data_IF_084881201828
#
_entry.id   IF_084881201828
#
_cell.length_a   1.000
_cell.length_b   1.000
_cell.length_c   1.000
_cell.angle_alpha   90.00
_cell.angle_beta   90.00
_cell.angle_gamma   90.00
#
_symmetry.space_group_name_H-M   'P 1'
#
loop_
_entity.id
_entity.type
_entity.pdbx_description
1 polymer ?
#
# COMPACT_ATOMS: atom_id res chain seq x y z
N UNK A 1 -22.74 19.49 -38.43
CA UNK A 1 -22.61 20.40 -37.31
C UNK A 1 -23.53 20.26 -36.64
N UNK A 2 -23.85 19.37 -35.24
CA UNK A 2 -24.57 19.45 -34.19
C UNK A 2 -23.54 19.38 -32.71
N UNK A 3 -23.49 21.01 -32.22
CA UNK A 3 -22.96 21.00 -31.09
C UNK A 3 -23.82 20.61 -29.95
N UNK A 4 -22.99 19.47 -29.60
CA UNK A 4 -23.47 19.38 -28.14
C UNK A 4 -22.99 20.14 -26.72
N UNK A 5 -24.47 20.78 -26.33
CA UNK A 5 -24.04 21.35 -25.51
C UNK A 5 -23.90 20.74 -24.03
N UNK A 6 -22.72 20.63 -23.73
CA UNK A 6 -22.90 19.93 -21.93
C UNK A 6 -23.19 21.09 -21.39
N UNK A 7 -24.57 20.83 -20.31
CA UNK A 7 -24.42 21.69 -19.20
C UNK A 7 -23.39 21.60 -17.99
N UNK A 8 -22.64 22.45 -17.88
CA UNK A 8 -21.99 22.79 -16.70
C UNK A 8 -22.80 22.65 -15.33
N UNK A 9 -22.93 22.15 -14.18
CA UNK A 9 -23.22 21.67 -13.05
C UNK A 9 -23.74 23.41 -12.36
N UNK A 10 -24.79 23.47 -12.47
CA UNK A 10 -24.99 24.45 -11.96
C UNK A 10 -25.33 24.34 -10.34
N UNK A 11 -24.37 25.11 -9.35
CA UNK A 11 -24.42 24.91 -8.07
C UNK A 11 -25.83 25.97 -7.67
N UNK A 12 -26.49 25.29 -7.39
CA UNK A 12 -27.77 25.95 -6.99
C UNK A 12 -28.02 25.63 -5.10
N UNK A 13 -28.20 26.33 -4.15
CA UNK A 13 -28.48 26.52 -2.99
C UNK A 13 -29.98 26.26 -2.75
N UNK A 14 -30.00 25.16 -2.67
CA UNK A 14 -31.77 24.95 -1.62
C UNK A 14 -32.10 26.09 -0.97
N UNK A 15 -33.10 26.25 -0.17
CA UNK A 15 -33.71 26.83 0.46
C UNK A 15 -33.86 25.98 1.74
N UNK A 16 -33.11 24.96 2.66
CA UNK A 16 -33.11 24.08 3.98
C UNK A 16 -32.05 24.85 4.67
N UNK A 17 -32.28 25.87 6.21
CA UNK A 17 -31.68 26.33 6.68
C UNK A 17 -30.50 25.14 7.66
N UNK A 18 -30.18 24.29 7.57
CA UNK A 18 -28.93 23.62 8.16
C UNK A 18 -27.59 23.95 7.76
N UNK A 19 -26.33 24.62 8.29
CA UNK A 19 -25.38 24.53 8.25
C UNK A 19 -24.48 23.71 8.01
N UNK A 20 -24.46 23.33 6.87
CA UNK A 20 -22.93 22.00 6.88
C UNK A 20 -23.61 20.44 5.99
N UNK A 21 -24.72 20.87 5.35
CA UNK A 21 -25.52 19.33 4.34
C UNK A 21 -25.03 19.59 3.22
N UNK A 22 -23.93 18.77 3.09
CA UNK A 22 -23.94 19.10 1.08
C UNK A 22 -24.78 17.48 1.05
N UNK A 23 -26.27 18.21 -0.13
CA UNK A 23 -26.96 17.12 -0.81
C UNK A 23 -26.37 17.29 -1.87
N UNK A 24 -26.05 16.00 -2.15
CA UNK A 24 -25.79 15.19 -3.50
C UNK A 24 -27.00 15.12 -4.02
N UNK A 25 -26.97 16.07 -5.36
CA UNK A 25 -28.40 15.66 -6.40
C UNK A 25 -28.69 14.71 -6.78
N UNK A 26 -29.74 14.25 -7.14
CA UNK A 26 -29.96 13.07 -7.41
C UNK A 26 -29.71 12.13 -8.48
N UNK A 27 -29.08 11.25 -7.53
CA UNK A 27 -28.19 10.42 -7.89
C UNK A 27 -29.00 9.12 -8.14
N UNK A 28 -28.96 8.05 -9.40
CA UNK A 28 -29.51 6.97 -9.88
C UNK A 28 -29.38 6.03 -8.87
N UNK A 29 -30.07 5.25 -8.21
CA UNK A 29 -30.02 4.84 -6.51
C UNK A 29 -29.33 3.56 -6.97
N UNK A 30 -28.12 3.50 -6.40
CA UNK A 30 -27.07 2.97 -5.83
C UNK A 30 -27.00 2.73 -4.23
N UNK A 31 -27.60 1.86 -4.19
CA UNK A 31 -28.31 1.06 -2.63
C UNK A 31 -26.28 1.10 -2.43
N UNK A 32 -25.83 0.95 -1.17
CA UNK A 32 -24.54 0.60 -0.96
C UNK A 32 -24.57 -0.95 -0.85
N UNK A 33 -24.31 -1.85 -1.72
CA UNK A 33 -24.19 -3.55 -1.61
C UNK A 33 -23.38 -3.71 -0.82
N UNK A 34 -23.65 -5.27 0.23
CA UNK A 34 -22.74 -5.55 0.69
C UNK A 34 -22.24 -7.13 0.35
N UNK A 35 -20.73 -7.01 0.11
CA UNK A 35 -20.06 -8.70 -0.34
C UNK A 35 -19.72 -9.19 0.75
N UNK A 36 -19.98 -10.12 0.87
CA UNK A 36 -19.10 -10.79 1.92
C UNK A 36 -19.09 -12.75 1.30
N UNK A 37 -18.16 -12.98 1.62
CA UNK A 37 -17.58 -14.20 1.15
C UNK A 37 -18.38 -15.69 0.66
N UNK A 38 -20.04 -15.78 1.52
CA UNK A 38 -21.00 -16.81 1.10
C UNK A 38 -21.89 -16.23 0.30
N UNK A 39 -21.62 -15.17 -0.34
CA UNK A 39 -22.40 -14.97 -1.68
C UNK A 39 -22.11 -14.76 -2.61
N UNK A 40 -20.62 -15.57 -2.84
CA UNK A 40 -19.84 -15.58 -4.12
C UNK A 40 -19.95 -17.44 -4.10
N UNK A 41 -18.78 -17.83 -4.79
CA UNK A 41 -18.42 -19.13 -5.69
C UNK A 41 -17.38 -19.36 -4.41
N UNK A 42 -17.92 -19.26 -3.05
CA UNK A 42 -16.82 -20.05 -1.85
C UNK A 42 -18.10 -19.64 -0.82
N UNK A 43 -17.45 -20.60 0.56
CA UNK A 43 -18.09 -20.57 1.96
C UNK A 43 -17.57 -19.94 2.62
N UNK A 44 -18.37 -19.05 3.30
CA UNK A 44 -17.69 -18.55 4.59
C UNK A 44 -17.60 -19.38 5.80
N UNK A 45 -16.29 -19.26 6.43
CA UNK A 45 -16.16 -20.23 7.25
C UNK A 45 -15.74 -18.89 8.74
N UNK A 46 -14.85 -19.17 10.10
CA UNK A 46 -14.45 -18.35 10.90
C UNK A 46 -13.23 -17.86 10.69
N UNK A 47 -12.96 -17.10 10.68
CA UNK A 47 -11.14 -16.41 10.68
C UNK A 47 -11.06 -16.40 9.06
N UNK A 48 -11.97 -16.59 8.18
CA UNK A 48 -11.21 -16.57 6.43
C UNK A 48 -10.55 -15.14 6.44
N UNK A 49 -11.02 -14.41 6.95
CA UNK A 49 -10.68 -12.44 6.89
C UNK A 49 -11.00 -12.28 5.61
N UNK A 50 -11.95 -12.38 4.66
CA UNK A 50 -12.37 -11.91 3.65
C UNK A 50 -12.61 -10.14 3.56
N UNK A 51 -11.72 -9.71 2.62
CA UNK A 51 -11.08 -8.37 2.42
C UNK A 51 -10.42 -7.84 3.11
N UNK A 52 -9.45 -8.67 3.50
CA UNK A 52 -8.12 -8.65 3.79
C UNK A 52 -7.26 -7.73 3.37
N UNK A 53 -7.46 -7.98 1.57
CA UNK A 53 -6.73 -7.35 0.73
C UNK A 53 -7.63 -7.20 -0.13
N UNK A 54 -7.26 -6.08 -1.13
CA UNK A 54 -8.20 -5.36 -1.97
C UNK A 54 -7.11 -5.33 -3.58
N UNK A 55 -7.81 -5.17 -4.32
CA UNK A 55 -7.11 -4.47 -5.92
C UNK A 55 -8.28 -4.88 -6.94
N UNK A 56 -7.60 -3.62 -7.83
CA UNK A 56 -9.01 -2.92 -8.64
C UNK A 56 -8.21 -3.33 -10.37
N UNK A 57 -8.65 -3.92 -11.04
CA UNK A 57 -7.85 -4.18 -12.68
C UNK A 57 -9.04 -4.79 -13.83
N UNK A 58 -9.08 -4.35 -14.56
CA UNK A 58 -9.47 -5.06 -15.80
C UNK A 58 -9.00 -6.71 -16.28
N UNK A 59 -9.52 -7.74 -15.40
CA UNK A 59 -8.91 -8.87 -15.97
C UNK A 59 -9.19 -9.50 -17.16
N UNK A 60 -10.30 -9.26 -17.33
CA UNK A 60 -11.16 -9.86 -19.12
C UNK A 60 -11.10 -8.63 -20.19
N UNK A 61 -10.50 -7.62 -19.83
CA UNK A 61 -10.01 -6.41 -20.95
C UNK A 61 -11.52 -6.29 -21.02
N UNK A 62 -12.66 -6.03 -20.58
CA UNK A 62 -13.95 -5.79 -20.86
C UNK A 62 -13.94 -4.06 -21.30
N UNK A 63 -13.11 -3.30 -20.63
CA UNK A 63 -12.96 -1.62 -19.94
C UNK A 63 -13.19 -1.61 -18.74
N UNK A 64 -14.20 -2.32 -17.86
CA UNK A 64 -14.42 -2.12 -17.04
C UNK A 64 -14.07 -2.48 -15.38
N UNK A 65 -13.83 -2.00 -14.18
CA UNK A 65 -12.40 -3.06 -13.47
C UNK A 65 -13.32 -3.51 -12.63
N UNK A 66 -12.40 -4.76 -12.31
CA UNK A 66 -13.36 -5.88 -11.98
C UNK A 66 -12.50 -5.23 -10.30
N UNK A 67 -13.31 -6.32 -9.00
CA UNK A 67 -12.29 -6.37 -8.23
C UNK A 67 -12.10 -8.34 -7.81
N UNK A 68 -10.77 -8.22 -7.42
CA UNK A 68 -9.86 -9.17 -6.43
C UNK A 68 -10.02 -8.82 -5.30
N UNK A 69 -10.14 -9.65 -3.89
CA UNK A 69 -11.02 -9.92 -2.80
C UNK A 69 -9.65 -11.03 -2.28
N UNK A 70 -8.56 -10.33 -1.53
CA UNK A 70 -7.94 -11.74 -0.56
C UNK A 70 -8.56 -11.98 0.69
N UNK A 71 -8.51 -13.04 0.75
CA UNK A 71 -8.92 -13.65 1.76
C UNK A 71 -7.88 -15.29 2.22
N UNK A 72 -6.94 -14.44 3.17
CA UNK A 72 -5.83 -15.37 3.72
C UNK A 72 -6.17 -16.59 4.83
N UNK A 73 -7.04 -16.20 5.42
CA UNK A 73 -7.62 -17.43 6.31
C UNK A 73 -8.21 -18.43 5.87
N UNK A 74 -8.37 -18.71 4.48
CA UNK A 74 -9.56 -19.50 4.00
C UNK A 74 -8.93 -20.90 4.25
N UNK A 75 -9.28 -21.87 4.98
CA UNK A 75 -9.24 -23.37 4.97
C UNK A 75 -9.50 -24.01 3.56
N UNK A 76 -8.77 -24.90 2.80
CA UNK A 76 -9.02 -25.36 1.52
C UNK A 76 -8.63 -27.35 2.21
N UNK A 77 -9.48 -27.93 1.06
CA UNK A 77 -9.63 -28.99 1.05
C UNK A 77 -10.54 -30.28 1.60
N UNK A 78 -10.56 -31.46 1.90
CA UNK A 78 -11.75 -31.69 2.50
C UNK A 78 -11.82 -31.86 3.79
N UNK A 79 -12.85 -30.78 4.27
CA UNK A 79 -13.13 -29.98 5.72
C UNK A 79 -12.24 -29.58 6.57
N UNK A 80 -11.85 -28.32 5.33
CA UNK A 80 -10.64 -27.87 6.29
C UNK A 80 -9.12 -27.85 6.37
N UNK A 81 -8.75 -29.11 5.59
CA UNK A 81 -7.73 -29.87 6.09
C UNK A 81 -6.26 -29.63 5.92
N UNK A 82 -5.84 -28.57 5.35
CA UNK A 82 -4.94 -27.24 5.13
C UNK A 82 -5.47 -26.29 5.68
N UNK A 83 -5.44 -25.71 6.74
CA UNK A 83 -5.97 -25.09 7.18
C UNK A 83 -5.23 -23.52 7.30
N UNK A 84 -5.65 -22.06 6.67
CA UNK A 84 -4.75 -20.70 6.56
C UNK A 84 -4.58 -20.90 5.31
N UNK A 85 -4.80 -21.41 4.60
CA UNK A 85 -3.76 -21.92 3.31
C UNK A 85 -4.15 -20.79 2.63
N UNK A 86 -5.44 -19.56 2.49
CA UNK A 86 -6.04 -18.61 1.21
C UNK A 86 -6.43 -18.92 0.55
N UNK A 87 -7.10 -17.61 0.10
CA UNK A 87 -7.35 -17.57 -1.46
C UNK A 87 -8.13 -16.52 -2.05
N UNK A 88 -8.10 -16.21 -3.20
CA UNK A 88 -9.01 -14.87 -3.73
C UNK A 88 -9.72 -15.16 -4.38
N UNK A 89 -10.66 -14.36 -4.44
CA UNK A 89 -12.25 -14.20 -5.00
C UNK A 89 -12.01 -13.00 -6.04
N UNK A 90 -12.44 -13.02 -7.45
CA UNK A 90 -12.33 -12.42 -8.07
C UNK A 90 -14.40 -11.73 -8.50
N UNK A 91 -14.48 -10.61 -8.61
CA UNK A 91 -15.74 -10.37 -9.02
C UNK A 91 -15.73 -9.32 -9.80
N UNK A 92 -16.58 -9.85 -11.45
CA UNK A 92 -16.66 -8.87 -12.01
C UNK A 92 -17.32 -7.93 -12.57
N UNK A 93 -16.61 -6.37 -13.01
CA UNK A 93 -17.61 -5.42 -13.23
C UNK A 93 -18.56 -5.17 -14.39
N UNK A 94 -19.22 -4.88 -14.05
CA UNK A 94 -20.54 -4.27 -15.29
C UNK A 94 -20.99 -3.16 -15.60
N UNK A 95 -21.75 -3.04 -16.45
CA UNK A 95 -22.21 -1.64 -16.30
C UNK A 95 -23.56 -1.40 -15.75
N UNK A 96 -23.60 -2.19 -14.89
CA UNK A 96 -24.62 -2.38 -13.61
C UNK A 96 -23.85 -2.74 -12.28
N UNK A 97 -22.50 -2.46 -11.86
CA UNK A 97 -22.22 -2.92 -10.91
C UNK A 97 -21.11 -3.82 -10.82
N UNK A 98 -20.56 -4.71 -9.46
CA UNK A 98 -20.09 -6.00 -9.33
C UNK A 98 -20.96 -6.79 -9.78
N UNK A 99 -20.70 -8.02 -10.35
CA UNK A 99 -21.54 -8.86 -10.55
C UNK A 99 -20.54 -10.40 -9.99
N UNK A 100 -21.82 -11.08 -9.44
CA UNK A 100 -21.43 -12.75 -8.75
C UNK A 100 -21.62 -13.63 -9.68
N UNK A 101 -22.16 -13.19 -10.61
CA UNK A 101 -22.96 -14.37 -12.05
C UNK A 101 -21.16 -15.64 -12.48
N UNK A 102 -20.43 -14.60 -12.60
CA UNK A 102 -19.19 -15.20 -13.23
C UNK A 102 -18.09 -15.01 -12.05
N UNK A 103 -18.31 -14.69 -10.98
CA UNK A 103 -17.27 -15.01 -10.47
C UNK A 103 -16.15 -15.86 -10.32
N UNK A 104 -15.05 -15.64 -9.90
CA UNK A 104 -13.93 -16.45 -9.88
C UNK A 104 -13.24 -17.09 -8.74
N UNK A 105 -12.65 -17.84 -7.99
CA UNK A 105 -12.17 -18.36 -6.78
C UNK A 105 -10.59 -18.91 -7.37
N UNK A 106 -9.73 -18.39 -6.76
CA UNK A 106 -8.02 -18.99 -6.77
C UNK A 106 -7.62 -19.72 -5.68
N UNK A 107 -7.42 -20.76 -5.53
CA UNK A 107 -6.35 -21.03 -4.50
C UNK A 107 -5.18 -21.62 -4.50
N UNK A 108 -4.35 -21.32 -3.87
CA UNK A 108 -2.79 -21.71 -4.47
C UNK A 108 -2.59 -23.05 -4.65
N UNK A 109 -3.11 -24.11 -4.37
CA UNK A 109 -2.96 -25.59 -4.92
C UNK A 109 -3.19 -25.23 -6.48
N UNK A 110 -3.46 -24.14 -7.30
CA UNK A 110 -4.19 -23.80 -8.91
C UNK A 110 -2.44 -23.37 -9.37
N UNK A 111 -1.86 -22.83 -8.96
CA UNK A 111 -0.48 -22.49 -9.26
C UNK A 111 1.03 -22.74 -8.42
N UNK A 112 0.36 -23.08 -7.51
CA UNK A 112 1.81 -23.96 -6.06
C UNK A 112 1.18 -25.14 -5.17
N UNK A 113 1.73 -25.48 -4.13
CA UNK A 113 1.79 -26.13 -3.56
C UNK A 113 0.91 -25.64 -2.01
N UNK A 114 -0.71 -26.08 -1.47
CA UNK A 114 -0.58 -25.27 -0.56
C UNK A 114 -0.40 -26.13 0.56
N UNK A 115 0.23 -25.08 2.05
CA UNK A 115 0.27 -26.04 3.23
C UNK A 115 -0.32 -24.81 4.45
N UNK A 116 -0.43 -25.45 5.22
CA UNK A 116 -1.20 -24.84 6.31
C UNK A 116 -0.61 -23.19 6.92
N UNK A 117 -1.29 -22.35 6.60
CA UNK A 117 -0.42 -21.33 7.56
C UNK A 117 -0.08 -19.98 5.97
N UNK A 118 0.16 -20.24 4.97
CA UNK A 118 0.55 -19.70 3.71
C UNK A 118 0.14 -18.61 3.70
N UNK A 119 -0.98 -18.11 3.64
CA UNK A 119 -2.27 -17.47 3.22
C UNK A 119 -1.98 -16.65 2.19
N UNK A 120 -2.15 -17.29 1.41
CA UNK A 120 -2.66 -16.80 -0.38
C UNK A 120 -3.73 -16.31 -0.64
N UNK A 121 -3.14 -14.98 -0.78
CA UNK A 121 -3.84 -13.84 -1.38
C UNK A 121 -3.69 -12.79 0.64
N UNK A 122 -2.16 -12.83 0.90
CA UNK A 122 -2.58 -11.79 2.01
C UNK A 122 -2.29 -10.33 1.69
N UNK A 123 -1.90 -10.17 0.24
CA UNK A 123 -1.33 -9.03 -0.13
C UNK A 123 -1.60 -9.24 -2.13
N UNK A 124 -1.99 -8.41 -2.50
CA UNK A 124 -2.83 -8.26 -3.71
C UNK A 124 -2.56 -6.78 -4.44
N UNK A 125 -1.99 -7.26 -5.77
CA UNK A 125 -1.45 -6.29 -6.96
C UNK A 125 -2.10 -6.40 -8.07
N UNK A 126 -2.16 -5.15 -8.95
CA UNK A 126 -2.48 -5.52 -10.03
C UNK A 126 -1.62 -4.76 -11.65
N UNK A 127 -1.47 -5.20 -12.53
CA UNK A 127 -0.34 -4.46 -13.73
C UNK A 127 -0.91 -5.70 -14.69
N UNK A 128 -0.04 -4.76 -15.97
CA UNK A 128 -0.49 -5.47 -17.38
C UNK A 128 1.34 -5.78 -17.40
N UNK A 129 1.87 -6.95 -16.88
CA UNK A 129 2.97 -7.65 -17.32
C UNK A 129 3.44 -7.74 -18.66
N UNK A 130 2.42 -8.14 -19.21
CA UNK A 130 2.85 -8.84 -20.73
C UNK A 130 2.07 -8.50 -21.51
N UNK A 131 1.33 -7.01 -21.24
CA UNK A 131 1.05 -5.82 -22.72
C UNK A 131 0.55 -6.62 -23.30
N UNK A 132 -0.72 -7.33 -22.68
CA UNK A 132 -1.86 -7.43 -23.52
C UNK A 132 -3.27 -6.90 -23.43
N UNK A 133 -2.81 -6.33 -22.51
CA UNK A 133 -4.00 -4.97 -22.43
C UNK A 133 -5.36 -5.35 -20.80
N UNK A 134 -5.20 -7.02 -20.69
CA UNK A 134 -6.19 -7.32 -20.03
C UNK A 134 -4.76 -6.82 -18.64
N UNK A 135 -5.69 -6.65 -17.47
CA UNK A 135 -4.66 -6.73 -16.25
C UNK A 135 -4.60 -7.96 -15.41
N UNK A 136 -3.08 -7.97 -14.97
CA UNK A 136 -2.46 -9.73 -14.59
C UNK A 136 -2.82 -9.30 -12.81
N UNK A 137 -2.99 -10.32 -12.10
CA UNK A 137 -3.18 -10.30 -10.73
C UNK A 137 -1.68 -11.17 -10.22
N UNK A 138 -1.44 -10.14 -9.19
CA UNK A 138 -0.44 -10.68 -8.13
C UNK A 138 -0.56 -11.05 -6.83
N UNK A 139 -0.54 -12.27 -6.11
CA UNK A 139 -0.85 -12.77 -5.19
C UNK A 139 0.33 -13.44 -3.76
N UNK A 140 0.04 -12.67 -3.25
CA UNK A 140 1.23 -12.30 -1.83
C UNK A 140 0.87 -13.90 -1.17
N UNK A 141 2.04 -14.55 -0.54
CA UNK A 141 1.79 -15.91 -0.10
C UNK A 141 2.79 -16.02 0.83
N UNK A 142 3.07 -14.84 2.03
CA UNK A 142 4.39 -14.75 2.64
C UNK A 142 4.95 -15.32 3.63
N UNK A 143 4.13 -16.26 3.80
CA UNK A 143 3.98 -17.25 4.79
C UNK A 143 4.55 -18.94 4.27
N UNK A 144 4.55 -18.61 2.86
CA UNK A 144 5.12 -19.98 2.05
C UNK A 144 6.06 -20.46 2.43
N UNK A 145 6.51 -22.00 2.67
CA UNK A 145 7.68 -22.77 2.91
C UNK A 145 8.12 -23.06 2.13
N UNK A 146 10.04 -22.48 1.65
CA UNK A 146 10.80 -22.90 0.64
C UNK A 146 11.37 -24.38 1.13
N UNK A 147 10.76 -25.61 0.78
CA UNK A 147 11.33 -26.41 1.46
C UNK A 147 11.69 -26.71 2.55
N UNK A 148 12.73 -26.17 3.07
CA UNK A 148 12.49 -26.83 4.67
C UNK A 148 12.89 -25.24 5.09
N UNK A 149 13.04 -24.22 4.79
CA UNK A 149 13.05 -22.51 5.07
C UNK A 149 11.50 -22.02 5.28
N UNK A 150 11.56 -22.31 7.00
CA UNK A 150 9.63 -21.59 7.01
C UNK A 150 9.38 -19.84 6.87
N UNK A 151 8.25 -19.78 6.42
CA UNK A 151 8.11 -18.38 6.26
C UNK A 151 8.80 -17.87 5.24
N UNK A 152 9.35 -18.28 4.10
CA UNK A 152 10.38 -17.74 3.43
C UNK A 152 9.19 -16.64 2.42
N UNK A 153 8.36 -16.92 1.85
CA UNK A 153 7.24 -16.10 1.37
C UNK A 153 7.77 -16.25 -0.15
N UNK A 154 6.34 -16.08 -1.17
CA UNK A 154 6.39 -16.50 -2.61
C UNK A 154 5.38 -15.57 -3.05
N UNK A 155 5.41 -14.92 -4.50
CA UNK A 155 4.26 -14.59 -4.72
C UNK A 155 3.80 -15.58 -6.31
N UNK A 156 2.69 -15.60 -6.24
CA UNK A 156 2.06 -15.55 -7.97
C UNK A 156 1.59 -14.93 -8.38
N UNK A 157 1.53 -14.74 -9.96
CA UNK A 157 1.23 -13.97 -11.29
C UNK A 157 0.21 -14.85 -11.65
N UNK A 158 -1.05 -14.36 -12.05
CA UNK A 158 -2.34 -14.76 -12.28
C UNK A 158 -2.60 -13.62 -13.99
N UNK A 159 -2.18 -14.22 -14.98
CA UNK A 159 -2.52 -13.14 -16.14
C UNK A 159 -4.15 -13.55 -16.42
N UNK A 160 -4.29 -11.84 -16.32
CA UNK A 160 -5.93 -11.78 -17.28
C UNK A 160 -5.77 -12.42 -18.73
N UNK A 161 -6.75 -12.63 -19.28
CA UNK A 161 -7.09 -12.91 -20.61
C UNK A 161 -8.56 -12.35 -21.10
N UNK A 162 -8.54 -11.67 -22.15
CA UNK A 162 -9.72 -11.23 -22.84
C UNK A 162 -10.64 -12.31 -22.87
N UNK A 163 -12.18 -11.65 -22.20
CA UNK A 163 -13.10 -12.39 -22.47
C UNK A 163 -13.36 -13.69 -21.06
N UNK A 164 -12.40 -14.29 -20.79
CA UNK A 164 -12.08 -15.27 -19.93
C UNK A 164 -11.72 -14.72 -18.67
N UNK A 165 -11.20 -13.52 -18.24
CA UNK A 165 -10.32 -13.23 -17.24
C UNK A 165 -9.16 -13.57 -16.71
N UNK A 166 -8.96 -13.92 -15.91
CA UNK A 166 -7.93 -14.68 -14.99
C UNK A 166 -7.76 -15.66 -15.29
N UNK A 167 -6.61 -16.55 -15.58
CA UNK A 167 -5.80 -17.79 -16.16
C UNK A 167 -4.94 -18.33 -15.55
N UNK A 168 -5.04 -19.35 -14.89
CA UNK A 168 -3.28 -20.48 -14.19
C UNK A 168 -2.75 -20.91 -15.25
N UNK A 169 -3.11 -20.72 -16.35
CA UNK A 169 -2.25 -21.14 -17.45
C UNK A 169 -1.12 -19.95 -17.93
N UNK A 170 0.16 -20.11 -17.81
CA UNK A 170 1.33 -19.76 -17.72
C UNK A 170 1.41 -18.64 -16.94
N UNK A 171 0.81 -18.89 -15.77
CA UNK A 171 1.27 -18.39 -14.47
C UNK A 171 2.42 -18.43 -14.11
N UNK A 172 3.17 -17.18 -13.13
CA UNK A 172 4.49 -16.97 -12.66
C UNK A 172 4.39 -17.84 -11.17
N UNK A 173 5.65 -17.98 -10.58
CA UNK A 173 5.66 -18.12 -9.50
C UNK A 173 7.48 -17.90 -8.89
N UNK A 174 7.21 -16.58 -7.71
CA UNK A 174 8.29 -15.74 -7.73
C UNK A 174 8.68 -15.98 -5.81
N UNK A 175 9.96 -16.01 -6.04
CA UNK A 175 10.41 -16.02 -4.53
C UNK A 175 11.71 -16.07 -4.55
N UNK A 176 13.13 -15.54 -2.94
CA UNK A 176 13.88 -15.16 -3.00
C UNK A 176 14.95 -16.36 -3.69
N UNK A 177 14.70 -17.91 -3.67
CA UNK A 177 15.59 -18.46 -4.22
C UNK A 177 15.12 -18.83 -5.74
N UNK A 178 14.14 -17.83 -6.70
CA UNK A 178 14.11 -18.37 -8.28
C UNK A 178 15.53 -17.38 -8.38
N UNK A 179 15.88 -18.16 -9.93
CA UNK A 179 16.93 -17.72 -10.53
C UNK A 179 17.19 -16.35 -10.73
N UNK A 180 18.40 -15.95 -10.68
CA UNK A 180 18.70 -14.42 -10.90
C UNK A 180 18.18 -13.66 -9.98
N UNK A 181 16.62 -14.12 -9.42
CA UNK A 181 16.60 -12.62 -8.05
C UNK A 181 17.68 -12.76 -6.86
N UNK A 182 18.09 -11.56 -6.62
CA UNK A 182 18.81 -11.29 -5.54
C UNK A 182 18.17 -11.19 -4.15
N UNK A 183 19.38 -12.41 -3.72
CA UNK A 183 19.11 -12.47 -2.48
C UNK A 183 19.17 -13.87 -1.90
N UNK A 184 18.73 -14.65 -1.04
CA UNK A 184 18.70 -15.98 -0.78
C UNK A 184 17.92 -16.22 0.37
N UNK A 185 16.67 -17.07 0.38
CA UNK A 185 15.12 -17.22 0.62
C UNK A 185 15.64 -17.79 2.44
N UNK A 186 15.78 -16.97 3.89
CA UNK A 186 16.15 -17.42 4.64
C UNK A 186 14.36 -17.40 5.92
N UNK A 187 14.90 -17.64 6.94
CA UNK A 187 13.51 -17.72 7.84
C UNK A 187 13.10 -16.96 8.18
N UNK A 188 11.34 -16.55 7.90
CA UNK A 188 10.78 -15.53 8.08
C UNK A 188 10.93 -14.35 7.24
N UNK A 189 12.05 -14.39 6.54
CA UNK A 189 12.03 -13.33 5.17
C UNK A 189 10.78 -12.79 4.73
N UNK A 190 9.74 -13.41 4.67
CA UNK A 190 8.55 -13.16 3.91
C UNK A 190 8.24 -12.05 2.71
N UNK A 191 8.94 -12.74 1.65
CA UNK A 191 8.98 -12.28 0.43
C UNK A 191 7.52 -11.95 -0.41
N UNK A 192 7.20 -11.43 -0.75
CA UNK A 192 5.62 -10.83 -0.88
C UNK A 192 5.00 -10.34 0.15
N UNK A 193 5.33 -10.38 1.29
CA UNK A 193 4.54 -9.10 2.46
C UNK A 193 3.88 -8.33 2.20
N UNK A 194 4.25 -7.03 1.04
CA UNK A 194 3.96 -6.17 0.49
C UNK A 194 3.87 -5.66 -0.93
N UNK A 195 3.52 -5.62 -1.75
CA UNK A 195 3.82 -5.49 -3.22
C UNK A 195 2.78 -4.26 -3.37
N UNK A 196 3.88 -3.69 -4.63
CA UNK A 196 3.44 -2.05 -5.47
C UNK A 196 3.88 -2.88 -6.60
N UNK A 197 3.09 -2.26 -7.56
CA UNK A 197 2.99 -2.28 -9.04
C UNK A 197 3.06 -0.98 -9.96
N UNK A 198 4.00 -0.71 -11.05
CA UNK A 198 4.26 0.24 -11.65
C UNK A 198 5.36 -0.01 -13.16
N UNK A 199 5.62 0.88 -14.17
CA UNK A 199 6.28 0.60 -14.86
C UNK A 199 7.72 2.08 -14.61
N UNK A 200 8.40 1.05 -13.73
CA UNK A 200 9.61 2.00 -12.75
C UNK A 200 10.36 2.02 -14.14
N UNK A 201 10.83 1.34 -14.80
CA UNK A 201 11.68 1.26 -16.31
C UNK A 201 11.47 2.15 -17.52
N UNK A 202 9.81 2.29 -17.75
CA UNK A 202 9.54 3.37 -18.42
C UNK A 202 9.28 2.11 -20.07
N UNK A 203 9.00 1.04 -20.39
CA UNK A 203 9.33 0.31 -21.18
C UNK A 203 8.07 -0.01 -21.84
N UNK A 204 6.43 0.59 -20.39
CA UNK A 204 5.17 0.40 -21.03
C UNK A 204 4.82 -1.21 -20.50
N UNK A 205 5.48 -1.55 -19.60
CA UNK A 205 5.00 -2.87 -18.94
C UNK A 205 4.75 -2.57 -17.75
N UNK A 206 4.10 -3.12 -16.89
CA UNK A 206 3.96 -2.91 -15.14
C UNK A 206 5.30 -3.78 -15.03
N UNK A 207 6.02 -3.07 -13.57
CA UNK A 207 7.10 -3.75 -13.00
C UNK A 207 6.19 -4.32 -11.52
N UNK A 208 7.16 -4.94 -11.03
CA UNK A 208 6.83 -5.76 -9.50
C UNK A 208 7.73 -5.38 -8.40
N UNK A 209 7.45 -4.66 -7.38
CA UNK A 209 7.82 -4.53 -6.05
C UNK A 209 7.43 -5.26 -4.77
N UNK A 210 8.48 -5.69 -4.44
CA UNK A 210 8.52 -6.67 -3.17
C UNK A 210 8.71 -6.78 -1.67
N UNK A 211 7.76 -6.54 -0.84
CA UNK A 211 8.69 -6.29 0.23
C UNK A 211 9.02 -8.06 0.79
N UNK A 212 10.26 -7.45 1.73
CA UNK A 212 10.97 -8.85 2.43
C UNK A 212 11.49 -8.01 3.13
N UNK A 213 10.31 -8.14 4.67
CA UNK A 213 10.54 -7.24 5.58
C UNK A 213 11.53 -8.27 6.83
N UNK A 214 11.41 -9.54 6.93
CA UNK A 214 12.51 -10.17 7.53
C UNK A 214 14.17 -10.36 6.82
N UNK A 215 14.56 -9.87 5.70
CA UNK A 215 15.47 -9.38 5.29
C UNK A 215 15.75 -7.90 5.20
N UNK A 216 14.85 -6.72 5.78
CA UNK A 216 14.74 -5.97 5.78
C UNK A 216 15.14 -4.85 4.24
N UNK A 217 14.24 -5.46 3.31
CA UNK A 217 14.24 -4.60 1.80
C UNK A 217 13.17 -5.48 0.99
N UNK A 218 13.70 -4.63 -0.15
CA UNK A 218 12.59 -4.38 -1.68
C UNK A 218 13.04 -5.42 -2.88
N UNK A 219 12.70 -6.31 -3.39
CA UNK A 219 12.81 -7.01 -4.54
C UNK A 219 12.16 -5.80 -5.95
N UNK A 220 12.83 -6.17 -6.77
CA UNK A 220 12.01 -5.32 -7.82
C UNK A 220 12.23 -6.03 -9.15
N UNK A 221 10.83 -6.98 -9.58
CA UNK A 221 11.06 -7.64 -10.68
C UNK A 221 10.65 -6.77 -11.93
N UNK A 222 10.90 -6.86 -13.33
CA UNK A 222 10.61 -5.99 -13.98
C UNK A 222 9.81 -6.81 -15.25
N UNK A 223 8.97 -6.00 -16.18
CA UNK A 223 7.98 -6.74 -17.07
C UNK A 223 9.12 -6.50 -18.33
N UNK A 224 9.21 -7.13 -19.40
CA UNK A 224 9.66 -7.24 -20.32
C UNK A 224 9.38 -7.74 -21.66
N UNK A 225 9.53 -7.23 -22.79
CA UNK A 225 8.97 -6.76 -24.36
C UNK A 225 9.50 -8.59 -24.87
N UNK A 226 10.42 -8.94 -24.48
CA UNK A 226 11.36 -10.06 -24.77
C UNK A 226 10.77 -11.24 -24.13
N UNK A 227 9.88 -11.46 -23.12
CA UNK A 227 9.03 -12.45 -22.39
C UNK A 227 7.34 -11.79 -22.37
N UNK A 228 7.02 -12.88 -22.19
CA UNK A 228 5.00 -13.15 -21.95
C UNK A 228 5.09 -12.94 -20.05
N UNK A 229 5.60 -12.09 -19.78
CA UNK A 229 5.31 -11.41 -18.40
C UNK A 229 6.79 -10.78 -17.75
N UNK A 230 6.99 -10.82 -16.45
CA UNK A 230 8.19 -10.60 -15.40
C UNK A 230 9.24 -11.51 -15.74
N UNK A 231 10.45 -10.49 -15.65
CA UNK A 231 11.61 -11.18 -15.95
C UNK A 231 12.70 -10.90 -14.75
N UNK A 232 13.43 -11.82 -13.95
CA UNK A 232 14.24 -12.03 -13.12
C UNK A 232 15.88 -10.88 -13.96
N UNK A 233 15.56 -10.94 -14.83
CA UNK A 233 16.86 -10.35 -15.71
C UNK A 233 16.77 -8.66 -15.25
N UNK A 234 18.29 -8.60 -14.65
CA UNK A 234 18.80 -7.41 -14.17
C UNK A 234 17.08 -7.06 -12.63
N UNK A 235 16.76 -7.26 -12.34
CA UNK A 235 16.30 -7.35 -10.80
C UNK A 235 17.58 -6.40 -10.09
N UNK A 236 16.63 -5.62 -9.28
CA UNK A 236 16.72 -4.86 -8.13
C UNK A 236 16.42 -5.19 -6.68
N UNK A 237 17.89 -5.07 -5.78
CA UNK A 237 17.14 -5.37 -4.49
C UNK A 237 17.96 -4.33 -3.59
N UNK A 238 16.72 -3.58 -2.44
CA UNK A 238 17.03 -2.56 -1.96
C UNK A 238 16.99 -2.93 -0.43
N UNK A 239 18.42 -3.30 0.10
CA UNK A 239 18.35 -3.47 1.86
C UNK A 239 18.53 -2.24 2.58
N UNK A 240 17.82 -2.69 3.74
CA UNK A 240 18.11 -1.08 4.75
C UNK A 240 16.92 -0.23 4.66
N UNK A 241 15.67 -0.64 4.06
CA UNK A 241 14.62 -0.25 3.75
C UNK A 241 12.94 -0.84 4.64
N UNK A 242 13.41 -1.71 5.17
CA UNK A 242 11.94 -2.79 5.86
C UNK A 242 11.39 -2.93 4.45
N UNK A 243 10.71 -2.57 4.08
CA UNK A 243 9.54 -3.34 3.29
C UNK A 243 7.99 -3.63 3.76
N UNK A 244 8.10 -3.57 4.69
CA UNK A 244 6.82 -3.97 5.41
C UNK A 244 5.36 -3.18 4.89
N UNK A 245 5.65 -1.95 3.93
CA UNK A 245 4.36 -1.48 2.63
C UNK A 245 5.44 -0.96 1.84
N UNK A 246 4.35 -0.90 0.84
CA UNK A 246 5.09 -0.33 -0.58
C UNK A 246 3.41 0.72 -1.19
N UNK A 247 3.89 1.51 -2.00
CA UNK A 247 3.13 2.15 -2.84
C UNK A 247 3.68 2.77 -4.19
N UNK A 248 3.48 2.84 -5.60
CA UNK A 248 4.15 3.60 -6.42
C UNK A 248 3.05 4.60 -7.35
N UNK A 249 4.27 5.35 -7.81
CA UNK A 249 3.12 6.74 -8.38
C UNK A 249 4.49 7.42 -8.89
N UNK A 250 3.80 8.25 -9.73
CA UNK A 250 5.14 9.04 -10.67
C UNK A 250 4.82 10.92 -9.82
N UNK A 251 5.95 10.40 -8.74
CA UNK A 251 6.11 11.42 -7.93
C UNK A 251 6.45 12.74 -8.99
N UNK A 252 7.01 12.55 -9.57
CA UNK A 252 8.30 14.02 -9.70
C UNK A 252 8.19 13.88 -11.12
N UNK A 253 7.33 13.21 -11.88
CA UNK A 253 6.34 13.64 -13.26
C UNK A 253 7.64 13.16 -14.57
N UNK A 254 8.27 12.41 -13.84
CA UNK A 254 9.17 12.40 -15.42
C UNK A 254 8.96 11.14 -16.33
N UNK A 255 8.06 10.66 -15.90
CA UNK A 255 6.89 9.50 -16.46
C UNK A 255 7.27 8.22 -16.33
N UNK A 256 8.42 7.65 -15.23
CA UNK A 256 8.46 6.55 -14.74
C UNK A 256 8.07 6.91 -13.10
N UNK A 257 7.33 5.36 -12.82
CA UNK A 257 6.66 5.33 -11.45
C UNK A 257 8.22 5.17 -10.59
N UNK A 258 7.93 6.29 -9.22
CA UNK A 258 8.66 5.87 -8.29
C UNK A 258 7.86 4.89 -7.43
N UNK A 259 9.02 4.57 -6.22
CA UNK A 259 8.19 3.57 -5.45
C UNK A 259 8.85 4.02 -3.84
N UNK A 260 7.35 4.18 -3.07
CA UNK A 260 7.65 4.68 -1.71
C UNK A 260 7.22 3.23 -1.00
N UNK A 261 8.30 2.77 0.26
CA UNK A 261 8.72 2.10 0.71
C UNK A 261 8.39 2.50 2.33
N UNK A 262 7.11 1.71 3.09
CA UNK A 262 7.33 2.34 4.39
C UNK A 262 8.23 1.05 5.41
N UNK A 263 9.16 1.79 6.41
CA UNK A 263 9.78 0.81 7.24
C UNK A 263 9.33 1.69 8.82
N UNK A 264 8.28 1.55 9.08
CA UNK A 264 7.38 1.47 10.60
C UNK A 264 7.94 0.92 11.94
N UNK A 265 9.09 -0.08 11.54
CA UNK A 265 9.73 -0.15 13.04
C UNK A 265 11.08 0.24 13.22
N UNK A 266 12.36 1.12 12.36
CA UNK A 266 12.91 1.71 11.62
C UNK A 266 13.15 2.56 13.17
N UNK A 267 14.34 2.93 13.61
CA UNK A 267 14.90 2.93 14.66
C UNK A 267 15.91 4.46 14.36
N UNK A 268 15.16 5.42 14.36
CA UNK A 268 15.72 6.98 14.33
C UNK A 268 17.03 6.52 15.85
N UNK A 269 18.31 7.52 14.49
CA UNK A 269 19.69 7.57 15.96
C UNK A 269 19.23 8.99 16.79
N UNK A 270 19.59 9.07 18.34
CA UNK A 270 19.57 10.06 19.07
C UNK A 270 20.44 10.78 18.86
N UNK A 271 20.92 11.08 17.68
CA UNK A 271 22.12 12.08 17.27
C UNK A 271 21.09 13.41 16.86
N UNK A 272 19.94 13.60 16.46
CA UNK A 272 19.38 14.18 16.39
C UNK A 272 18.75 15.13 17.67
N UNK A 273 18.50 14.17 18.36
CA UNK A 273 18.73 15.25 19.78
C UNK A 273 19.27 15.81 20.58
N UNK A 274 19.46 17.23 21.00
CA UNK A 274 20.55 17.34 21.06
C UNK A 274 21.25 16.84 22.68
N UNK A 275 22.56 16.81 22.99
CA UNK A 275 23.06 16.22 23.96
C UNK A 275 22.63 15.98 25.35
N UNK A 276 21.73 16.97 25.54
CA UNK A 276 21.92 17.69 26.81
C UNK A 276 20.58 17.51 27.94
N UNK A 277 19.45 17.00 27.36
CA UNK A 277 18.49 16.37 28.49
C UNK A 277 17.85 14.76 28.10
N UNK A 278 18.79 13.88 28.30
CA UNK A 278 18.17 12.27 28.63
C UNK A 278 18.44 12.18 29.80
N UNK A 279 17.81 12.37 31.34
CA UNK A 279 17.74 11.87 32.65
C UNK A 279 17.32 10.68 31.96
N UNK A 280 17.53 9.23 32.83
CA UNK A 280 17.14 7.68 32.28
C UNK A 280 17.23 7.43 30.72
N UNK A 281 18.14 6.25 30.92
CA UNK A 281 18.85 5.92 29.80
C UNK A 281 17.12 5.18 29.16
N UNK A 282 15.86 5.37 28.35
CA UNK A 282 15.26 4.70 27.45
C UNK A 282 15.92 4.38 26.30
N UNK A 283 15.33 2.92 25.90
CA UNK A 283 15.74 2.41 24.31
C UNK A 283 15.35 3.42 23.37
N UNK A 284 15.63 2.96 22.15
CA UNK A 284 15.61 3.50 20.94
C UNK A 284 13.70 2.90 20.69
N UNK A 285 13.19 4.03 20.27
CA UNK A 285 11.41 3.74 19.92
C UNK A 285 11.54 3.83 18.29
N UNK A 286 10.62 2.64 18.04
CA UNK A 286 9.83 2.39 16.32
C UNK A 286 9.50 3.95 16.20
N UNK A 287 10.07 4.92 15.75
CA UNK A 287 9.80 6.02 15.47
C UNK A 287 9.12 6.21 13.42
N UNK A 288 9.36 5.07 12.87
CA UNK A 288 9.45 4.84 11.63
C UNK A 288 9.41 5.86 10.08
N UNK A 289 9.84 5.33 9.31
CA UNK A 289 10.48 6.28 8.24
C UNK A 289 9.72 5.77 7.15
N UNK A 290 9.61 6.50 6.12
CA UNK A 290 9.59 6.18 4.32
C UNK A 290 10.60 6.74 3.42
N UNK A 291 10.85 5.52 2.56
CA UNK A 291 11.74 5.61 1.73
C UNK A 291 11.29 5.70 0.71
N UNK A 292 11.66 7.15 -0.47
CA UNK A 292 10.90 7.30 -2.01
C UNK A 292 12.34 7.03 -2.43
N UNK A 293 12.00 5.37 -3.61
CA UNK A 293 13.21 5.26 -4.78
C UNK A 293 12.87 6.02 -5.88
N UNK A 294 13.33 6.66 -6.61
CA UNK A 294 12.67 7.67 -7.79
C UNK A 294 13.21 6.36 -9.17
N UNK A 295 12.52 6.07 -9.89
CA UNK A 295 12.02 5.63 -11.24
C UNK A 295 13.55 6.67 -12.01
N UNK A 296 14.35 5.76 -12.72
CA UNK A 296 15.28 6.55 -13.39
C UNK A 296 16.02 5.86 -14.43
N UNK A 297 16.59 6.70 -15.76
CA UNK A 297 17.50 6.27 -16.01
C UNK A 297 16.94 6.13 -17.85
N UNK A 298 17.78 5.47 -18.76
CA UNK A 298 17.29 5.33 -19.99
C UNK A 298 16.06 4.18 -19.89
N UNK A 299 15.11 4.40 -20.60
CA UNK A 299 14.21 3.44 -21.02
C UNK A 299 14.20 1.73 -20.72
N UNK A 300 13.56 0.96 -19.49
CA UNK A 300 13.97 -0.31 -20.24
C UNK A 300 15.39 -0.36 -18.98
N UNK A 301 15.52 0.43 -18.11
CA UNK A 301 16.64 -0.52 -17.46
C UNK A 301 16.43 -0.16 -15.69
N UNK A 302 15.30 1.03 -15.44
CA UNK A 302 14.85 0.72 -14.05
C UNK A 302 15.73 1.29 -13.14
N UNK A 303 15.78 0.96 -11.73
CA UNK A 303 16.53 1.43 -11.03
C UNK A 303 17.94 1.20 -11.41
N UNK A 304 19.24 2.27 -11.29
CA UNK A 304 19.64 1.62 -11.88
C UNK A 304 21.04 1.61 -10.56
N UNK A 305 21.72 0.42 -10.52
CA UNK A 305 22.12 0.38 -9.03
C UNK A 305 23.16 1.36 -8.96
N UNK A 306 23.04 1.41 -7.82
CA UNK A 306 24.04 2.78 -6.96
C UNK A 306 23.50 4.06 -7.12
N UNK A 307 23.14 4.03 -5.32
CA UNK A 307 22.49 5.11 -4.47
C UNK A 307 23.10 6.31 -4.39
N UNK A 308 22.82 7.00 -6.15
CA UNK A 308 22.90 8.70 -6.20
C UNK A 308 22.20 9.11 -5.11
N UNK A 309 22.34 9.87 -4.05
CA UNK A 309 21.35 10.93 -3.00
C UNK A 309 20.71 11.58 -3.82
N UNK A 310 20.57 11.86 -5.09
CA UNK A 310 19.44 12.30 -5.93
C UNK A 310 18.34 11.60 -5.94
N UNK A 311 18.39 10.25 -5.78
CA UNK A 311 17.45 9.42 -6.27
C UNK A 311 16.73 8.77 -5.50
N UNK A 312 16.68 9.04 -4.31
CA UNK A 312 16.07 8.42 -3.30
C UNK A 312 16.44 9.63 -1.99
N UNK A 313 15.25 9.55 -1.00
CA UNK A 313 14.59 10.79 -0.43
C UNK A 313 13.84 9.59 1.21
N UNK A 314 14.54 10.36 2.41
CA UNK A 314 13.89 9.89 3.20
C UNK A 314 13.05 10.88 4.27
N UNK A 315 11.77 10.17 3.88
CA UNK A 315 10.76 11.03 4.78
C UNK A 315 10.92 11.09 6.50
N UNK A 316 10.68 11.74 7.33
CA UNK A 316 10.96 11.43 8.84
C UNK A 316 9.89 12.29 9.61
N UNK A 317 8.88 12.60 8.69
CA UNK A 317 7.80 13.94 9.18
C UNK A 317 7.23 13.40 11.06
N UNK A 318 7.03 12.34 10.74
CA UNK A 318 6.69 11.64 12.08
C UNK A 318 7.45 12.16 13.42
N UNK A 319 8.83 12.45 13.34
CA UNK A 319 9.96 11.99 14.37
C UNK A 319 10.28 13.58 14.89
N UNK A 320 10.10 14.49 14.49
CA UNK A 320 10.06 16.19 14.73
C UNK A 320 9.91 16.64 15.76
N UNK A 321 8.71 15.95 16.72
CA UNK A 321 8.33 16.19 18.17
C UNK A 321 9.06 15.89 19.10
N UNK A 322 9.49 16.81 20.01
CA UNK A 322 10.53 16.20 21.04
C UNK A 322 9.30 15.82 22.13
N UNK A 323 9.73 14.31 22.35
CA UNK A 323 9.42 13.64 23.64
C UNK A 323 7.91 13.08 23.68
N UNK A 324 7.20 12.98 22.64
CA UNK A 324 5.83 12.79 22.65
C UNK A 324 5.17 11.53 21.50
N UNK A 325 6.31 11.24 20.61
CA UNK A 325 6.18 10.03 19.41
C UNK A 325 7.14 9.06 19.86
N UNK A 326 7.46 8.14 20.75
CA UNK A 326 7.82 6.98 20.61
C UNK A 326 6.92 5.77 20.38
N UNK A 327 6.85 4.95 19.42
CA UNK A 327 6.04 4.20 18.76
C UNK A 327 5.04 4.65 17.82
N UNK A 328 5.11 5.54 17.11
CA UNK A 328 3.70 5.99 16.10
C UNK A 328 3.82 5.20 14.99
N UNK A 329 5.30 4.28 14.63
CA UNK A 329 4.76 3.37 13.30
C UNK A 329 4.55 4.26 11.94
N UNK A 330 5.35 5.56 11.97
CA UNK A 330 4.94 6.30 10.65
C UNK A 330 5.46 5.34 9.33
N UNK A 331 4.83 5.18 8.25
CA UNK A 331 5.00 4.43 6.85
C UNK A 331 4.31 3.10 7.53
N UNK A 332 3.57 3.07 8.27
CA UNK A 332 2.53 1.91 8.08
C UNK A 332 1.57 0.90 7.46
N UNK A 333 1.16 2.50 6.57
CA UNK A 333 0.45 2.32 5.90
C UNK A 333 0.64 3.84 4.33
N UNK A 334 0.56 3.19 3.53
CA UNK A 334 1.09 4.49 2.46
C UNK A 334 0.03 4.16 0.71
N UNK A 335 -0.48 5.38 0.43
CA UNK A 335 -1.37 5.13 -0.83
C UNK A 335 -0.59 6.67 -1.45
N UNK A 336 -0.82 6.33 -2.67
CA UNK A 336 -0.36 7.30 -4.16
C UNK A 336 -1.43 7.81 -4.64
N UNK A 337 -1.26 8.67 -5.59
CA UNK A 337 -1.88 9.50 -6.60
C UNK A 337 -1.84 10.49 -6.58
N UNK A 338 -2.64 11.72 -7.72
CA UNK A 338 -3.06 13.20 -7.68
C UNK A 338 -3.83 13.44 -6.49
N UNK A 339 -4.09 13.87 -5.57
CA UNK A 339 -5.14 14.33 -4.53
C UNK A 339 -5.33 15.62 -4.61
N UNK A 340 -4.36 15.85 -5.61
CA UNK A 340 -4.45 17.75 -5.55
C UNK A 340 -4.95 18.30 -6.86
N UNK A 341 -5.15 17.24 -7.99
CA UNK A 341 -5.19 17.54 -9.50
C UNK A 341 -4.18 18.40 -10.40
N UNK A 342 -3.31 18.33 -9.75
CA UNK A 342 -2.07 18.82 -10.36
C UNK A 342 -0.89 17.77 -11.82
N UNK A 343 -1.27 16.72 -11.63
CA UNK A 343 -0.90 15.78 -12.54
C UNK A 343 0.58 15.30 -11.98
N UNK A 344 0.86 15.29 -11.05
CA UNK A 344 1.99 14.82 -10.20
C UNK A 344 0.91 13.82 -9.23
N UNK A 345 1.62 12.67 -8.90
CA UNK A 345 0.84 12.47 -7.89
C UNK A 345 2.08 12.33 -6.55
N UNK A 346 0.54 12.42 -5.56
CA UNK A 346 1.13 12.86 -3.94
C UNK A 346 1.19 11.39 -3.15
N UNK A 347 1.41 11.30 -1.67
CA UNK A 347 1.85 10.69 -1.40
C UNK A 347 1.42 10.88 0.28
N UNK A 348 0.11 9.86 0.97
CA UNK A 348 -0.17 9.60 2.00
C UNK A 348 0.16 8.59 2.76
N UNK A 349 0.83 8.94 4.10
CA UNK A 349 1.72 8.29 4.63
C UNK A 349 0.88 8.29 6.26
N UNK A 350 0.31 7.23 6.61
CA UNK A 350 0.30 6.67 7.98
C UNK A 350 1.07 6.99 9.30
N UNK A 351 -0.01 6.96 10.18
CA UNK A 351 1.01 6.89 11.67
C UNK A 351 0.50 6.63 12.79
N UNK A 352 0.00 5.56 12.85
CA UNK A 352 -0.88 4.83 13.67
C UNK A 352 -0.85 5.27 15.18
N UNK A 353 0.35 5.00 15.58
CA UNK A 353 0.53 5.72 17.10
C UNK A 353 0.83 6.91 17.40
N UNK A 354 0.90 7.61 16.59
CA UNK A 354 0.56 9.26 16.60
C UNK A 354 -0.80 9.55 17.06
N UNK A 355 -0.27 10.36 18.52
CA UNK A 355 -1.78 10.18 19.46
C UNK A 355 -2.39 9.08 19.82
N UNK A 356 -3.60 9.48 20.21
CA UNK A 356 -4.91 8.56 20.55
C UNK A 356 -5.91 8.11 19.72
N UNK A 357 -5.29 8.41 18.09
CA UNK A 357 -6.30 8.30 17.41
C UNK A 357 -5.53 7.92 16.06
N UNK A 358 -4.63 7.92 15.81
CA UNK A 358 -3.11 7.86 14.40
C UNK A 358 -3.66 9.09 13.83
N UNK A 359 -2.84 9.23 12.94
CA UNK A 359 -2.68 10.43 12.31
C UNK A 359 -1.97 10.18 10.61
N UNK A 360 -2.90 10.98 9.82
CA UNK A 360 -2.06 10.67 8.22
C UNK A 360 -1.41 11.83 7.82
N UNK A 361 -0.60 11.78 7.13
CA UNK A 361 0.35 13.10 6.47
C UNK A 361 0.41 12.88 4.93
N UNK A 362 0.09 13.93 4.47
CA UNK A 362 -0.09 14.08 2.69
C UNK A 362 0.98 14.81 2.07
N UNK A 363 2.09 14.42 1.63
CA UNK A 363 3.13 14.88 0.69
C UNK A 363 3.35 15.24 -0.53
N UNK A 364 3.01 16.19 -1.04
CA UNK A 364 2.87 16.86 -2.87
C UNK A 364 3.85 16.15 -3.61
N UNK A 365 3.70 15.70 -4.46
CA UNK A 365 4.45 15.67 -5.46
C UNK A 365 5.15 16.70 -6.27
N UNK A 366 6.47 16.67 -7.14
CA UNK A 366 6.40 18.00 -7.31
C UNK A 366 7.83 17.57 -8.63
N UNK A 367 8.13 18.31 -9.82
CA UNK A 367 8.53 17.64 -10.44
C UNK A 367 10.45 17.58 -10.04
N UNK A 368 10.78 17.98 -9.15
CA UNK A 368 11.95 17.69 -7.72
C UNK A 368 11.69 16.75 -7.13
N UNK A 369 10.86 15.90 -6.96
CA UNK A 369 10.56 14.96 -6.30
C UNK A 369 9.39 15.22 -4.73
N UNK A 370 8.86 14.71 -3.92
CA UNK A 370 7.92 15.07 -2.71
C UNK A 370 8.85 15.83 -1.97
N UNK A 371 7.99 16.84 -1.70
CA UNK A 371 8.72 18.03 -0.79
C UNK A 371 7.95 17.69 0.79
N UNK A 372 9.29 17.98 1.72
CA UNK A 372 9.03 17.53 3.15
C UNK A 372 8.63 18.99 4.28
N UNK A 373 7.65 19.47 3.46
CA UNK A 373 7.36 20.42 4.03
C UNK A 373 5.68 20.79 3.95
N UNK A 374 5.35 20.38 5.21
CA UNK A 374 3.95 19.61 6.27
C UNK A 374 2.86 21.42 5.57
N UNK A 375 1.71 21.20 4.98
CA UNK A 375 0.79 21.77 5.21
C UNK A 375 -0.11 21.14 5.62
N UNK A 376 -0.62 21.36 7.06
CA UNK A 376 -0.83 21.06 8.55
C UNK A 376 -1.75 19.49 8.30
N UNK A 377 -1.84 18.84 9.59
CA UNK A 377 -2.70 17.31 9.42
C UNK A 377 -4.44 17.46 8.57
N UNK A 378 -4.83 16.79 8.17
CA UNK A 378 -6.32 17.22 7.69
C UNK A 378 -6.98 16.12 8.88
N UNK A 379 -7.20 16.72 10.06
CA UNK A 379 -8.17 16.30 10.54
C UNK A 379 -9.30 16.83 10.05
N UNK A 380 -10.56 15.86 10.18
CA UNK A 380 -11.74 16.22 9.96
C UNK A 380 -12.19 17.45 10.86
N UNK A 381 -12.65 18.83 10.09
CA UNK A 381 -12.61 20.32 10.70
C UNK A 381 -14.10 19.84 10.51
N UNK A 382 -14.57 21.18 11.60
CA UNK A 382 -15.48 22.09 11.10
C UNK A 382 -14.90 23.16 11.55
N UNK A 383 -14.84 23.99 9.99
CA UNK A 383 -15.57 25.67 10.17
C UNK A 383 -15.63 26.60 11.72
N UNK A 384 -14.54 27.19 11.18
CA UNK A 384 -14.52 28.87 10.87
C UNK A 384 -13.61 29.57 10.95
N UNK A 385 -13.71 30.32 9.82
CA UNK A 385 -12.55 31.87 9.59
C UNK A 385 -10.90 31.36 10.30
N UNK A 386 -10.62 32.09 9.07
CA UNK A 386 -9.06 33.04 9.31
C UNK A 386 -8.76 33.86 10.52
N UNK A 387 -8.07 33.18 11.57
CA UNK A 387 -6.99 34.46 11.63
C UNK A 387 -6.20 33.90 12.82
N UNK A 388 -4.96 33.93 12.67
CA UNK A 388 -3.81 33.96 13.84
C UNK A 388 -4.58 35.30 14.77
N UNK A 389 -4.57 35.12 15.93
CA UNK A 389 -4.95 35.83 17.22
C UNK A 389 -3.44 35.73 17.81
N UNK A 390 -2.42 36.23 17.62
CA UNK A 390 -1.47 36.62 18.81
C UNK A 390 -2.10 37.64 19.53
N UNK A 391 -2.72 37.51 21.08
CA UNK A 391 -3.04 38.43 21.76
C UNK A 391 -2.51 38.02 23.27
N UNK A 392 -0.86 39.31 23.19
CA UNK A 392 -0.24 39.14 24.11
C UNK A 392 -1.46 40.19 25.24
N UNK A 393 -2.19 39.69 26.31
CA UNK A 393 -2.90 40.38 27.53
C UNK A 393 -2.68 39.58 28.78
N UNK A 394 -2.00 39.13 28.95
CA UNK A 394 -1.50 39.72 30.82
C UNK A 394 -0.07 39.75 31.23
N UNK A 395 -0.32 41.22 31.35
CA UNK A 395 0.48 41.44 32.43
C UNK A 395 0.17 40.64 33.93
N UNK A 396 0.75 39.38 34.25
CA UNK A 396 1.05 39.42 35.64
C UNK A 396 1.65 37.69 36.36
N UNK A 397 2.54 37.93 36.56
CA UNK A 397 3.71 37.09 36.12
C UNK A 397 3.60 35.45 37.42
N UNK A 398 2.94 34.90 36.70
CA UNK A 398 3.23 33.47 37.12
C UNK A 398 3.24 32.12 36.04
N UNK A 399 4.61 31.51 35.83
CA UNK A 399 4.78 30.77 35.38
C UNK A 399 3.67 29.41 35.42
N UNK A 400 2.69 29.47 34.31
CA UNK A 400 2.09 27.97 34.72
C UNK A 400 2.89 27.33 33.00
N UNK A 401 3.23 26.82 33.05
CA UNK A 401 3.50 25.96 31.88
C UNK A 401 1.91 25.04 31.62
N UNK A 402 1.96 25.55 30.43
CA UNK A 402 0.71 24.91 29.89
C UNK A 402 1.15 23.47 29.25
N UNK A 403 1.03 22.52 31.22
CA UNK A 403 1.07 21.08 30.58
C UNK A 403 -0.51 20.71 29.75
N UNK A 404 -0.35 20.69 29.09
CA UNK A 404 -1.36 19.96 27.81
C UNK A 404 -0.95 18.48 28.36
N UNK A 405 -1.74 18.06 28.95
CA UNK A 405 -1.62 16.44 29.50
C UNK A 405 -2.36 15.77 28.18
N UNK A 406 -1.47 15.35 27.82
CA UNK A 406 -1.92 14.52 26.64
C UNK A 406 -1.20 13.14 26.85
N UNK A 407 -0.83 12.92 28.69
CA UNK A 407 -0.21 11.75 29.80
C UNK A 407 -1.14 10.72 29.45
N UNK A 408 -2.28 10.38 28.65
CA UNK A 408 -3.22 8.77 28.71
C UNK A 408 -3.12 7.99 27.50
N UNK A 409 -2.05 8.18 26.96
CA UNK A 409 -1.83 7.18 25.56
C UNK A 409 -0.54 6.08 25.80
N UNK A 410 -0.58 5.33 26.94
CA UNK A 410 0.11 3.99 26.73
C UNK A 410 -0.56 3.05 25.84
N UNK A 411 -0.37 2.02 25.30
CA UNK A 411 -0.04 0.77 25.71
C UNK A 411 0.49 -0.05 24.07
N UNK A 412 1.77 -0.11 24.46
CA UNK A 412 2.16 -1.45 23.59
C UNK A 412 1.94 -2.46 24.52
N UNK A 413 1.43 -3.69 23.87
CA UNK A 413 1.48 -5.13 24.72
C UNK A 413 2.27 -5.71 23.92
N UNK A 414 3.07 -6.08 24.54
CA UNK A 414 4.46 -6.64 24.31
C UNK A 414 3.92 -8.26 25.03
N UNK A 415 3.76 -9.67 24.08
CA UNK A 415 3.59 -10.32 24.90
C UNK A 415 4.57 -11.21 25.69
N UNK A 416 4.43 -11.22 27.12
CA UNK A 416 5.67 -11.61 27.88
C UNK A 416 5.77 -13.23 27.59
N UNK A 417 6.73 -13.20 27.57
CA UNK A 417 7.71 -14.87 27.22
C UNK A 417 7.54 -15.54 28.60
N UNK A 418 6.55 -16.94 28.68
CA UNK A 418 6.53 -17.61 29.76
C UNK A 418 7.67 -18.21 30.64
#
# INVERSE_FOLDING_TARGET
>A
SAEGFHPDPILTLGPSGIPGSIVLGPSPYFFPETWHQGNLKDSAESHDAFGSALAVGDFNNDQIDDLAIGIPGEDIGWKGNIRDAGAVSVVYGTSDGLSAEDNQVFYQSYVGKAESGDQFGASLAVGDFDNDGADDLVVGVPYEDLGSVVDAGAVHVIYGTTDVGLTTNGSQTWHQNSAYINGTAGKDDRFGFAIATGDFDNDGRDDLALGVPGDDGVNVIYGRSNYSGLTASRDAFFSGYGGDTLTSGDFDADGYDDLAIGDPTAQVSPSVYGSDDVPFGLHPFDEGTVHVLYGSGPRGRGFTGGLAKSSHQELNLGSKSSHENSGNLYGNALVAGDFNGDGMDDLAIHAPGKNCGGAAHVVYGRAIGILDHVRHPIGLSPILDSQWWNQDSNKNGHHIADHVDDSDCIYVNKPVPK
#
